data_IF_082578286012
#
_entry.id   IF_082578286012
#
_cell.length_a   1.000
_cell.length_b   1.000
_cell.length_c   1.000
_cell.angle_alpha   90.00
_cell.angle_beta   90.00
_cell.angle_gamma   90.00
#
_symmetry.space_group_name_H-M   'P 1'
#
loop_
_entity.id
_entity.type
_entity.pdbx_description
1 polymer ?
#
# COMPACT_ATOMS: atom_id res chain seq x y z
N UNK A 1 -1.90 -1.37 -13.58
CA UNK A 1 -1.15 -2.25 -13.86
C UNK A 1 -2.09 -3.49 -13.46
N UNK A 2 -2.18 -4.49 -14.20
CA UNK A 2 -2.98 -5.77 -14.34
C UNK A 2 -3.36 -6.33 -12.78
N UNK A 3 -2.02 -6.63 -12.67
CA UNK A 3 -2.69 -6.94 -10.97
C UNK A 3 -3.75 -6.75 -9.48
N UNK A 4 -3.15 -4.87 -9.83
CA UNK A 4 -4.40 -4.32 -9.15
C UNK A 4 -5.43 -4.41 -9.56
N UNK A 5 -5.70 -4.29 -11.39
CA UNK A 5 -7.24 -3.96 -11.45
C UNK A 5 -7.82 -5.14 -11.27
N UNK A 6 -6.89 -6.35 -11.73
CA UNK A 6 -8.01 -7.97 -11.40
C UNK A 6 -8.69 -7.57 -10.48
N UNK A 7 -8.07 -6.90 -8.89
CA UNK A 7 -8.27 -7.17 -7.77
C UNK A 7 -8.89 -5.61 -6.89
N UNK A 8 -9.13 -4.83 -8.42
CA UNK A 8 -9.65 -3.59 -7.52
C UNK A 8 -10.52 -3.68 -6.62
N UNK A 9 -11.53 -4.21 -6.98
CA UNK A 9 -13.36 -4.21 -5.78
C UNK A 9 -12.37 -4.37 -4.70
N UNK A 10 -11.93 -5.91 -4.69
CA UNK A 10 -11.23 -6.04 -2.98
C UNK A 10 -10.39 -5.23 -2.45
N UNK A 11 -9.37 -4.93 -3.44
CA UNK A 11 -8.24 -4.12 -2.65
C UNK A 11 -9.08 -2.41 -2.43
N UNK A 12 -10.15 -1.96 -3.07
CA UNK A 12 -10.94 -0.66 -2.30
C UNK A 12 -11.37 -1.11 -1.29
N UNK A 13 -12.06 -2.28 -0.78
CA UNK A 13 -12.46 -2.82 0.16
C UNK A 13 -12.04 -3.04 1.19
N UNK A 14 -10.59 -3.81 1.37
CA UNK A 14 -9.53 -3.77 2.04
C UNK A 14 -8.99 -2.50 2.54
N UNK A 15 -8.99 -1.65 1.68
CA UNK A 15 -8.06 -0.39 1.93
C UNK A 15 -9.04 0.72 2.95
N UNK A 16 -10.22 0.17 2.73
CA UNK A 16 -11.64 1.46 3.20
C UNK A 16 -11.46 0.81 4.77
N UNK A 17 -11.89 -0.51 4.90
CA UNK A 17 -12.29 -1.41 5.79
C UNK A 17 -10.55 -0.36 6.76
N UNK A 18 -9.60 -0.74 6.66
CA UNK A 18 -8.65 -0.24 7.41
C UNK A 18 -8.57 1.19 7.33
N UNK A 19 -9.21 1.97 6.95
CA UNK A 19 -9.06 3.60 6.96
C UNK A 19 -7.43 3.68 7.04
N UNK A 20 -7.33 3.44 5.34
CA UNK A 20 -6.26 3.76 4.49
C UNK A 20 -6.61 4.96 3.84
N UNK A 21 -5.61 5.78 3.91
CA UNK A 21 -5.73 7.08 3.15
C UNK A 21 -5.21 6.93 1.92
N UNK A 22 -4.05 6.77 1.52
CA UNK A 22 -3.42 6.49 0.38
C UNK A 22 -2.67 5.44 0.57
N UNK A 23 -2.65 4.50 -0.64
CA UNK A 23 -1.54 3.13 -0.68
C UNK A 23 -0.94 2.87 -2.27
N UNK A 24 0.16 3.04 -2.22
CA UNK A 24 1.11 2.75 -3.35
C UNK A 24 2.19 2.12 -3.39
N UNK A 25 2.04 1.57 -4.87
CA UNK A 25 3.03 0.04 -4.84
C UNK A 25 4.08 0.38 -5.56
N UNK A 26 5.64 -0.01 -4.67
CA UNK A 26 6.47 0.22 -5.63
C UNK A 26 7.49 -1.17 -5.38
N UNK A 27 8.82 -0.95 -6.19
CA UNK A 27 9.66 -1.91 -6.42
C UNK A 27 8.79 -3.00 -7.42
N UNK A 28 9.54 -4.23 -7.23
CA UNK A 28 9.64 -5.24 -8.21
C UNK A 28 8.14 -5.18 -9.15
N UNK A 29 6.94 -4.58 -8.25
CA UNK A 29 5.76 -5.34 -8.95
C UNK A 29 5.52 -4.05 -10.34
N UNK A 30 6.54 -3.19 -10.20
CA UNK A 30 6.68 -2.02 -11.37
C UNK A 30 6.93 -2.29 -12.29
N UNK A 31 8.06 -3.15 -12.49
CA UNK A 31 9.15 -3.81 -13.33
C UNK A 31 8.82 -5.09 -14.08
N UNK A 32 9.35 -5.47 -15.33
CA UNK A 32 8.96 -6.29 -16.05
C UNK A 32 9.72 -7.83 -15.29
N UNK A 33 10.26 -7.75 -14.18
CA UNK A 33 10.50 -8.70 -13.11
C UNK A 33 9.95 -9.49 -12.30
N UNK A 34 8.65 -8.56 -11.97
CA UNK A 34 7.38 -9.22 -11.17
C UNK A 34 7.00 -10.33 -11.32
N UNK A 35 7.23 -11.48 -10.74
CA UNK A 35 6.44 -12.71 -10.84
C UNK A 35 5.92 -13.71 -10.06
N UNK A 36 5.15 -14.99 -9.61
CA UNK A 36 4.75 -15.02 -8.86
C UNK A 36 5.27 -15.63 -7.77
N UNK A 37 6.91 -15.04 -7.62
CA UNK A 37 7.49 -15.42 -6.25
C UNK A 37 7.95 -14.29 -5.82
N UNK A 38 7.67 -13.24 -6.33
CA UNK A 38 7.91 -11.88 -5.75
C UNK A 38 7.40 -11.21 -5.21
N UNK A 39 7.30 -10.80 -4.14
CA UNK A 39 6.95 -9.27 -2.69
C UNK A 39 6.36 -8.62 -3.55
N UNK A 40 4.92 -7.98 -2.72
CA UNK A 40 4.52 -7.03 -3.39
C UNK A 40 5.23 -5.83 -2.14
N UNK A 41 5.51 -4.90 -2.74
CA UNK A 41 5.87 -3.71 -1.98
C UNK A 41 4.91 -1.96 -1.48
N UNK A 42 4.45 -2.06 -0.64
CA UNK A 42 3.73 -0.89 -0.85
C UNK A 42 4.17 -0.14 0.69
N UNK A 43 3.64 1.49 0.31
CA UNK A 43 4.17 2.61 1.16
C UNK A 43 2.58 2.76 1.29
N UNK A 44 2.27 2.96 2.84
CA UNK A 44 1.30 3.60 3.15
C UNK A 44 0.19 4.71 4.08
N UNK A 45 -0.43 5.09 3.85
CA UNK A 45 -0.90 6.27 5.05
C UNK A 45 -2.28 5.77 5.39
N UNK A 46 -2.21 5.90 6.74
CA UNK A 46 -3.68 5.29 7.52
C UNK A 46 -4.13 6.38 8.61
N UNK A 47 -5.30 6.77 7.97
CA UNK A 47 -6.03 7.66 8.92
C UNK A 47 -6.36 7.73 10.36
N UNK A 48 -5.58 7.66 11.52
CA UNK A 48 -5.84 7.17 12.67
C UNK A 48 -4.61 7.71 13.23
N UNK A 49 -4.71 9.08 14.28
CA UNK A 49 -4.05 9.14 15.39
C UNK A 49 -3.58 8.35 16.34
N UNK A 50 -4.76 7.60 17.23
CA UNK A 50 -4.23 6.50 18.26
C UNK A 50 -3.43 5.55 17.84
N UNK A 51 -1.92 5.52 18.81
CA UNK A 51 -1.17 4.84 18.31
C UNK A 51 -1.68 3.26 18.52
N UNK A 52 -2.60 1.95 19.27
CA UNK A 52 -2.76 1.53 19.39
C UNK A 52 -4.28 1.36 18.15
N UNK A 53 -5.01 1.69 17.58
CA UNK A 53 -6.15 1.76 17.05
C UNK A 53 -4.96 1.74 15.28
N UNK A 54 -4.30 3.01 15.25
CA UNK A 54 -2.86 2.61 13.82
C UNK A 54 -2.71 1.06 13.96
N UNK A 55 -1.78 0.79 14.87
CA UNK A 55 -1.25 -0.60 14.47
C UNK A 55 -1.72 -1.31 14.42
N UNK A 56 -3.13 -1.58 15.09
CA UNK A 56 -4.18 -2.30 14.34
C UNK A 56 -4.64 -2.79 13.31
N UNK A 57 -5.02 -1.68 12.72
CA UNK A 57 -4.87 -1.21 11.76
C UNK A 57 -4.32 -1.72 10.15
N UNK A 58 -3.07 -1.13 10.67
CA UNK A 58 -1.55 -1.56 9.99
C UNK A 58 -1.36 -3.23 9.99
N UNK A 59 -1.66 -3.72 10.80
CA UNK A 59 -1.38 -5.59 10.82
C UNK A 59 -2.34 -6.14 10.08
N UNK A 60 -3.91 -5.30 10.42
CA UNK A 60 -4.89 -5.78 9.56
C UNK A 60 -5.04 -5.59 8.11
N UNK A 61 -4.14 -4.89 7.52
CA UNK A 61 -4.11 -4.06 6.00
C UNK A 61 -2.85 -5.29 5.41
N UNK A 62 -2.01 -5.57 6.20
CA UNK A 62 -1.02 -6.23 5.97
C UNK A 62 -1.44 -7.51 5.71
N UNK A 63 -2.14 -8.38 6.44
CA UNK A 63 -2.70 -9.19 6.37
C UNK A 63 -3.71 -9.85 5.69
N UNK A 64 -4.64 -8.42 5.27
CA UNK A 64 -5.21 -8.86 4.45
C UNK A 64 -4.85 -8.90 2.73
N UNK A 65 -4.27 -7.81 2.66
CA UNK A 65 -3.15 -8.03 1.78
C UNK A 65 -2.57 -9.02 1.25
N UNK A 66 -1.92 -9.72 1.80
CA UNK A 66 -1.33 -10.84 2.18
C UNK A 66 -2.27 -11.87 1.47
N UNK A 67 -3.57 -12.42 2.09
CA UNK A 67 -4.50 -12.80 1.63
C UNK A 67 -5.44 -12.53 0.24
N UNK A 68 -5.05 -11.60 0.08
CA UNK A 68 -5.97 -11.36 -1.27
C UNK A 68 -4.63 -11.11 -2.52
N UNK A 69 -3.54 -10.84 -3.01
CA UNK A 69 -2.57 -10.94 -3.51
C UNK A 69 -2.20 -12.69 -2.75
N UNK A 70 -2.65 -13.22 -2.32
CA UNK A 70 -1.67 -14.86 -2.09
C UNK A 70 0.02 -14.72 -2.15
N UNK A 71 0.55 -13.53 -1.78
CA UNK A 71 2.30 -13.16 -1.48
C UNK A 71 2.11 -11.94 -0.24
N UNK A 72 3.78 -12.33 -0.10
CA UNK A 72 3.93 -11.88 0.60
C UNK A 72 4.43 -9.94 0.61
N UNK A 73 4.18 -9.58 1.69
CA UNK A 73 3.91 -8.05 1.61
C UNK A 73 4.44 -7.35 2.51
N UNK A 74 5.38 -6.03 1.85
CA UNK A 74 6.15 -5.49 2.38
C UNK A 74 5.33 -4.44 2.66
N UNK A 75 5.07 -3.69 3.93
CA UNK A 75 4.33 -2.57 4.14
C UNK A 75 4.97 -1.66 5.23
N UNK A 76 5.20 -0.38 3.81
CA UNK A 76 6.29 0.40 4.56
C UNK A 76 5.12 1.98 4.93
N UNK A 77 5.72 2.39 6.11
CA UNK A 77 4.26 3.65 6.46
C UNK A 77 4.64 4.98 5.65
N UNK A 78 4.31 5.81 5.51
CA UNK A 78 4.60 7.22 4.76
C UNK A 78 5.16 8.06 5.56
N UNK A 79 4.60 7.71 7.21
CA UNK A 79 5.30 8.79 7.53
C UNK A 79 6.65 8.53 8.29
N UNK A 80 7.08 7.05 8.17
CA UNK A 80 8.30 6.64 8.63
C UNK A 80 9.70 6.93 7.82
N UNK A 81 9.29 7.51 6.36
CA UNK A 81 10.08 7.31 5.73
C UNK A 81 11.22 8.80 5.92
N UNK A 82 12.10 8.78 6.90
CA UNK A 82 12.55 9.45 7.40
C UNK A 82 13.91 9.86 6.68
N UNK A 83 14.51 8.67 5.81
CA UNK A 83 15.75 9.21 4.97
C UNK A 83 15.22 9.72 3.82
N UNK A 84 15.90 11.24 3.59
CA UNK A 84 15.96 11.41 2.32
C UNK A 84 16.32 11.09 0.99
N UNK A 85 16.90 10.11 1.01
CA UNK A 85 17.62 9.88 -0.21
C UNK A 85 16.91 8.69 -0.35
N UNK A 86 16.32 7.70 -0.01
CA UNK A 86 15.29 6.66 0.63
C UNK A 86 14.07 7.03 -0.33
N UNK A 87 13.43 7.90 0.60
CA UNK A 87 12.66 9.02 0.28
C UNK A 87 12.31 9.22 -1.20
N UNK A 88 13.42 9.74 -1.86
CA UNK A 88 13.52 10.33 -2.94
C UNK A 88 13.82 9.27 -4.13
N UNK A 89 13.95 7.98 -3.99
CA UNK A 89 14.19 6.77 -4.89
C UNK A 89 12.94 6.37 -4.65
N UNK A 90 12.19 6.53 -3.69
CA UNK A 90 10.80 5.46 -3.78
C UNK A 90 9.63 6.76 -4.67
N UNK A 91 10.07 7.96 -4.07
CA UNK A 91 9.11 9.04 -4.67
C UNK A 91 8.98 8.72 -6.57
N UNK A 92 10.16 8.59 -6.63
CA UNK A 92 10.01 8.35 -7.85
C UNK A 92 9.77 7.03 -8.84
N UNK A 93 9.71 6.21 -8.38
CA UNK A 93 9.22 5.14 -8.61
C UNK A 93 7.85 4.37 -8.14
N UNK A 94 6.89 5.18 -7.72
CA UNK A 94 6.00 4.58 -6.85
C UNK A 94 4.69 4.86 -8.21
N UNK A 95 3.21 3.92 -7.82
CA UNK A 95 2.40 4.49 -8.11
C UNK A 95 1.37 4.12 -7.49
N UNK A 96 0.05 5.49 -7.35
CA UNK A 96 -0.56 5.37 -6.29
C UNK A 96 -1.63 4.57 -7.22
N UNK A 97 -1.95 2.87 -5.66
CA UNK A 97 -3.21 2.44 -6.28
C UNK A 97 -4.57 2.25 -5.59
N UNK A 98 -4.76 3.21 -4.36
CA UNK A 98 -5.78 3.52 -3.68
C UNK A 98 -5.70 4.63 -3.10
N UNK A 99 -6.67 5.74 -3.31
CA UNK A 99 -6.74 6.88 -2.61
C UNK A 99 -7.81 6.97 -1.98
N UNK A 100 -8.11 7.56 -0.67
CA UNK A 100 -9.65 7.37 -0.27
C UNK A 100 -10.54 9.06 -0.78
N UNK A 101 -11.34 8.34 -1.29
CA UNK A 101 -12.63 9.03 -2.09
C UNK A 101 -12.46 10.88 -1.49
N UNK A 102 -12.91 11.54 -1.97
CA UNK A 102 -13.00 12.90 -1.03
C UNK A 102 -11.88 13.45 -0.60
N UNK A 103 -10.73 12.83 -0.73
CA UNK A 103 -9.64 13.40 0.12
C UNK A 103 -8.84 13.84 -1.59
N UNK A 104 -8.62 15.64 -1.61
CA UNK A 104 -8.19 16.06 -2.53
C UNK A 104 -8.80 15.60 -4.02
N UNK A 105 -9.85 15.23 -4.00
CA UNK A 105 -10.19 14.75 -5.31
C UNK A 105 -11.72 16.12 -5.48
N UNK A 106 -11.71 16.68 -4.39
CA UNK A 106 -12.71 17.99 -4.83
C UNK A 106 -12.76 18.21 -5.98
#
# INVERSE_FOLDING_TARGET
MEIFDKYRSELNKVCLTNQVEELYAFGSVLSDQFNENSDIDFIVSILLDDPIEYAEKYFDLKFDLEKLFDKKIDLLEQKALGNKTFKNIINQKKTLVYARRGKGLA
#
